data_IF_024188857882
#
_entry.id   IF_024188857882
#
_cell.length_a   1.000
_cell.length_b   1.000
_cell.length_c   1.000
_cell.angle_alpha   90.00
_cell.angle_beta   90.00
_cell.angle_gamma   90.00
#
_symmetry.space_group_name_H-M   'P 1'
#
loop_
_entity.id
_entity.type
_entity.pdbx_description
1 polymer ?
#
# COMPACT_ATOMS: atom_id res chain seq x y z
N UNK A 1 -24.87 15.37 2.93
CA UNK A 1 -23.79 14.58 3.41
C UNK A 1 -23.36 13.34 3.49
N UNK A 2 -24.11 13.24 4.69
CA UNK A 2 -24.29 11.11 5.16
C UNK A 2 -24.37 10.34 4.02
N UNK A 3 -25.50 10.79 2.78
CA UNK A 3 -25.75 9.81 1.60
C UNK A 3 -24.54 10.24 0.81
N UNK A 4 -23.81 10.92 0.51
CA UNK A 4 -22.12 10.98 -0.19
C UNK A 4 -21.28 9.74 0.32
N UNK A 5 -21.52 10.10 1.69
CA UNK A 5 -20.15 9.28 2.29
C UNK A 5 -20.31 7.57 2.20
N UNK A 6 -21.81 7.62 2.92
CA UNK A 6 -22.15 6.20 2.86
C UNK A 6 -21.74 5.47 1.35
N UNK A 7 -22.72 6.15 -0.15
CA UNK A 7 -22.23 5.89 -1.48
C UNK A 7 -20.39 5.34 -1.56
N UNK A 8 -20.03 6.74 -1.14
CA UNK A 8 -18.30 6.25 -1.33
C UNK A 8 -17.70 4.98 -0.28
N UNK A 9 -18.43 4.98 1.00
CA UNK A 9 -17.64 3.65 2.07
C UNK A 9 -17.86 2.61 1.13
N UNK A 10 -19.87 1.99 0.56
CA UNK A 10 -19.84 1.19 -0.39
C UNK A 10 -19.15 0.77 -1.21
N UNK A 11 -18.29 1.59 -2.46
CA UNK A 11 -17.42 1.71 -3.32
C UNK A 11 -16.07 1.09 -2.96
N UNK A 12 -15.98 1.38 -1.28
CA UNK A 12 -14.48 0.40 -1.06
C UNK A 12 -15.30 -1.14 -0.45
N UNK A 13 -16.41 -1.02 0.23
CA UNK A 13 -16.96 -2.17 0.61
C UNK A 13 -16.96 -3.28 -0.68
N UNK A 14 -17.08 -2.58 -1.58
CA UNK A 14 -17.11 -4.04 -3.38
C UNK A 14 -15.69 -4.62 -3.02
N UNK A 15 -14.80 -3.77 -2.69
CA UNK A 15 -13.38 -4.36 -3.24
C UNK A 15 -13.45 -5.77 -2.00
N UNK A 16 -13.73 -4.98 -1.32
CA UNK A 16 -13.94 -6.54 0.35
C UNK A 16 -14.61 -7.91 0.13
N UNK A 17 -15.96 -7.96 -0.73
CA UNK A 17 -16.83 -8.74 -0.99
C UNK A 17 -16.37 -8.95 -2.13
N UNK A 18 -15.68 -8.89 -2.94
CA UNK A 18 -15.62 -9.05 -4.72
C UNK A 18 -15.33 -10.79 -4.58
N UNK A 19 -15.45 -11.52 -3.98
CA UNK A 19 -15.10 -12.88 -3.84
C UNK A 19 -14.51 -14.25 -4.73
N UNK A 20 -14.21 -13.29 -5.84
CA UNK A 20 -14.03 -13.88 -6.76
C UNK A 20 -12.30 -14.18 -6.97
N UNK A 21 -11.97 -15.18 -5.68
CA UNK A 21 -10.66 -15.43 -5.74
C UNK A 21 -9.53 -15.04 -6.33
N UNK A 22 -9.06 -13.69 -7.33
CA UNK A 22 -8.16 -12.96 -7.38
C UNK A 22 -7.78 -11.83 -6.61
N UNK A 23 -6.41 -11.96 -6.38
CA UNK A 23 -5.90 -10.96 -5.15
C UNK A 23 -6.36 -9.82 -5.60
N UNK A 24 -6.82 -9.15 -4.65
CA UNK A 24 -7.13 -7.76 -4.60
C UNK A 24 -5.94 -6.91 -5.11
N UNK A 25 -6.13 -6.34 -6.11
CA UNK A 25 -4.55 -5.71 -7.14
C UNK A 25 -4.27 -4.17 -6.46
N UNK A 26 -3.70 -4.39 -5.67
CA UNK A 26 -3.04 -2.62 -5.18
C UNK A 26 -4.02 -1.71 -5.95
N UNK A 27 -3.68 -2.17 -6.97
CA UNK A 27 -3.92 -0.95 -8.11
C UNK A 27 -5.06 -0.16 -7.96
N UNK A 28 -5.96 -1.49 -7.63
CA UNK A 28 -7.40 -1.26 -7.99
C UNK A 28 -7.89 -0.62 -6.48
N UNK A 29 -7.53 -0.92 -5.66
CA UNK A 29 -7.72 -0.07 -4.27
C UNK A 29 -7.47 1.51 -4.51
N UNK A 30 -6.45 1.53 -5.05
CA UNK A 30 -6.22 2.88 -5.18
C UNK A 30 -7.01 3.39 -6.19
N UNK A 31 -7.35 2.88 -7.51
CA UNK A 31 -8.00 3.61 -8.25
C UNK A 31 -9.49 3.90 -7.33
N UNK A 32 -10.29 2.97 -6.95
CA UNK A 32 -11.21 3.45 -6.18
C UNK A 32 -11.30 4.64 -5.09
N UNK A 33 -9.92 4.76 -4.62
CA UNK A 33 -9.60 5.89 -3.74
C UNK A 33 -9.40 7.00 -4.39
N UNK A 34 -8.83 6.96 -5.70
CA UNK A 34 -8.72 7.95 -6.52
C UNK A 34 -9.89 8.51 -6.77
N UNK A 35 -11.40 7.99 -7.11
CA UNK A 35 -12.25 8.39 -7.40
C UNK A 35 -13.05 9.08 -6.85
N UNK A 36 -13.13 8.40 -5.33
CA UNK A 36 -14.34 8.50 -4.21
C UNK A 36 -12.96 10.14 -3.62
N UNK A 37 -11.98 10.12 -3.55
CA UNK A 37 -11.12 11.50 -3.15
C UNK A 37 -10.63 12.50 -4.46
N UNK A 38 -10.98 11.99 -5.62
CA UNK A 38 -10.14 13.17 -6.54
C UNK A 38 -8.72 13.11 -6.45
N UNK A 39 -8.14 12.57 -6.17
CA UNK A 39 -6.93 12.66 -5.46
C UNK A 39 -6.07 11.57 -6.36
N UNK A 40 -4.57 11.64 -6.47
CA UNK A 40 -3.85 10.77 -7.05
C UNK A 40 -3.80 9.83 -5.32
N UNK A 41 -3.11 8.28 -5.66
CA UNK A 41 -2.97 7.55 -4.56
C UNK A 41 -1.53 6.60 -4.49
N UNK A 42 -0.78 6.56 -3.87
CA UNK A 42 0.17 5.85 -3.78
C UNK A 42 -0.06 4.98 -1.97
N UNK A 43 0.56 3.79 -2.73
CA UNK A 43 0.72 2.55 -1.64
C UNK A 43 1.91 1.85 -1.43
N UNK A 44 2.39 2.46 -0.45
CA UNK A 44 4.13 2.57 -0.28
C UNK A 44 4.00 1.22 0.76
N UNK A 45 4.67 0.39 0.61
CA UNK A 45 5.36 -0.84 1.58
C UNK A 45 5.99 0.13 2.85
N UNK A 46 6.65 -0.68 3.98
CA UNK A 46 7.17 -0.60 4.78
C UNK A 46 8.88 -0.45 4.47
N UNK A 47 9.34 -0.82 3.52
CA UNK A 47 10.69 -0.39 2.64
C UNK A 47 10.86 0.81 1.72
N UNK A 48 9.78 0.95 1.69
CA UNK A 48 9.42 2.27 0.61
C UNK A 48 9.34 1.72 -0.79
N UNK A 49 8.91 0.57 -0.82
CA UNK A 49 8.41 0.17 -2.41
C UNK A 49 7.60 0.36 -3.07
N UNK A 50 7.12 0.86 -3.47
CA UNK A 50 5.40 1.44 -4.27
C UNK A 50 4.84 0.16 -4.51
N UNK A 51 4.04 -0.23 -4.18
CA UNK A 51 3.12 -1.72 -4.13
C UNK A 51 1.62 -1.29 -5.44
N UNK A 52 1.18 -0.20 -5.14
CA UNK A 52 0.02 0.05 -6.18
C UNK A 52 -0.37 1.73 -6.25
N UNK A 53 -0.42 2.72 -7.08
CA UNK A 53 -0.61 3.73 -7.53
C UNK A 53 -1.96 4.14 -8.41
N UNK A 54 -2.75 5.13 -8.21
CA UNK A 54 -3.41 5.62 -9.47
C UNK A 54 -3.48 7.12 -9.44
N UNK A 55 -3.45 7.96 -10.93
CA UNK A 55 -3.78 8.66 -11.02
C UNK A 55 -5.06 9.86 -11.16
N UNK A 56 -5.07 10.61 -10.58
CA UNK A 56 -6.34 11.80 -10.89
C UNK A 56 -6.03 12.95 -11.56
N UNK A 57 -7.32 12.48 -12.98
CA UNK A 57 -7.04 13.64 -13.98
C UNK A 57 -7.21 15.23 -13.21
N UNK A 58 -6.23 15.76 -13.85
CA UNK A 58 -5.81 17.27 -13.49
C UNK A 58 -5.23 17.37 -11.95
N UNK A 59 -4.75 16.37 -11.63
CA UNK A 59 -3.48 16.35 -10.35
C UNK A 59 -2.17 16.36 -10.83
N UNK A 60 -1.40 17.05 -10.92
CA UNK A 60 0.11 16.31 -11.60
C UNK A 60 1.00 15.49 -10.54
N UNK A 61 1.70 14.97 -11.73
CA UNK A 61 2.01 13.92 -10.52
C UNK A 61 3.80 15.15 -10.01
N UNK A 62 4.31 14.86 -8.59
CA UNK A 62 5.24 14.90 -7.67
C UNK A 62 6.07 14.60 -8.50
N UNK A 63 7.28 15.46 -9.01
CA UNK A 63 8.37 14.51 -9.72
C UNK A 63 9.19 14.05 -9.07
N UNK A 64 9.08 14.40 -7.47
CA UNK A 64 9.90 12.99 -6.40
C UNK A 64 9.33 12.24 -5.91
N UNK A 65 8.02 11.67 -6.73
CA UNK A 65 7.47 10.30 -6.78
C UNK A 65 7.00 9.97 -8.16
N UNK A 66 8.03 10.72 -9.03
CA UNK A 66 7.76 10.11 -10.68
C UNK A 66 7.33 8.84 -10.87
N UNK A 67 8.60 8.07 -9.99
CA UNK A 67 8.53 7.37 -10.68
C UNK A 67 7.34 6.33 -9.83
N UNK A 68 6.28 6.65 -9.55
CA UNK A 68 4.92 5.67 -8.98
C UNK A 68 4.65 4.57 -9.95
N UNK A 69 5.74 3.72 -10.32
CA UNK A 69 5.29 2.53 -10.96
C UNK A 69 5.16 1.31 -9.92
N UNK A 70 4.28 0.30 -9.87
CA UNK A 70 4.35 -0.27 -8.94
C UNK A 70 6.08 -1.02 -9.30
N UNK A 71 6.57 -1.33 -7.98
CA UNK A 71 7.28 -2.00 -7.90
C UNK A 71 9.39 -1.20 -7.68
N UNK A 72 8.66 0.01 -7.88
CA UNK A 72 10.20 1.16 -7.91
C UNK A 72 10.11 1.87 -6.36
N UNK A 73 10.95 2.02 -5.60
CA UNK A 73 11.25 2.61 -4.61
C UNK A 73 11.29 3.83 -4.81
N UNK A 74 10.58 4.70 -3.22
CA UNK A 74 10.47 5.88 -3.11
C UNK A 74 12.05 5.86 -2.27
N UNK A 75 12.70 7.38 -2.62
CA UNK A 75 13.82 7.88 -1.78
C UNK A 75 13.53 7.46 -0.08
N UNK A 76 15.12 7.11 0.48
CA UNK A 76 15.42 6.19 1.37
C UNK A 76 14.86 7.19 2.75
N UNK A 77 15.39 8.34 2.45
CA UNK A 77 14.82 9.47 3.26
C UNK A 77 13.66 9.97 3.55
N UNK A 78 12.77 9.70 2.62
CA UNK A 78 11.20 10.17 2.17
C UNK A 78 10.73 9.14 2.96
N UNK A 79 10.92 7.64 2.66
CA UNK A 79 10.25 6.86 3.55
C UNK A 79 10.44 6.88 5.08
N UNK A 80 11.84 7.14 5.33
CA UNK A 80 11.87 7.44 6.78
C UNK A 80 11.13 8.45 7.81
N UNK A 81 10.91 8.94 6.74
CA UNK A 81 9.95 10.36 7.41
C UNK A 81 8.52 10.20 7.59
N UNK A 82 7.83 9.12 6.09
CA UNK A 82 6.91 8.58 6.28
C UNK A 82 6.72 7.97 7.45
N UNK A 83 7.28 6.70 7.82
CA UNK A 83 7.72 5.86 8.74
C UNK A 83 7.60 6.99 9.96
N UNK A 84 7.89 7.93 10.09
CA UNK A 84 7.52 8.46 11.39
C UNK A 84 6.42 9.40 11.87
N UNK A 85 5.35 9.54 10.61
CA UNK A 85 3.81 9.84 10.96
C UNK A 85 3.35 8.21 11.78
N UNK A 86 2.99 8.49 12.70
CA UNK A 86 2.19 7.49 13.67
C UNK A 86 0.97 7.07 13.43
N UNK A 87 0.11 8.41 13.01
CA UNK A 87 -0.85 8.84 13.02
C UNK A 87 -1.29 9.51 11.78
N UNK A 88 -2.78 9.27 11.21
CA UNK A 88 -3.31 10.22 10.04
C UNK A 88 -3.16 11.60 10.30
N UNK A 89 -2.21 12.28 8.87
CA UNK A 89 -1.94 13.67 8.96
C UNK A 89 -2.61 14.31 7.62
N UNK A 90 -3.69 14.91 8.18
CA UNK A 90 -4.53 16.19 6.68
C UNK A 90 -3.72 17.22 6.66
N UNK A 91 -3.83 17.62 5.18
CA UNK A 91 -3.49 19.00 4.70
C UNK A 91 -2.15 19.09 5.09
N UNK A 92 -1.51 17.90 5.23
CA UNK A 92 0.12 17.82 4.90
C UNK A 92 0.80 18.99 4.70
N UNK A 93 1.63 19.95 4.61
CA UNK A 93 2.57 20.60 4.17
C UNK A 93 4.00 19.98 3.68
N UNK A 94 3.80 19.57 1.87
CA UNK A 94 5.20 18.89 1.43
C UNK A 94 6.10 18.95 2.04
N UNK A 95 6.60 20.11 2.26
CA UNK A 95 8.05 20.93 2.73
C UNK A 95 8.29 20.26 3.59
N UNK A 96 7.62 19.73 4.75
CA UNK A 96 8.11 19.35 5.98
C UNK A 96 8.67 17.74 5.76
N UNK A 97 8.60 17.30 4.63
CA UNK A 97 9.02 16.04 3.87
C UNK A 97 10.09 15.78 3.44
N UNK A 98 10.43 17.24 2.98
CA UNK A 98 12.12 17.38 2.11
C UNK A 98 11.13 17.62 0.82
N UNK A 99 10.23 18.10 0.63
CA UNK A 99 9.83 18.06 -1.52
C UNK A 99 10.53 19.84 -0.77
N UNK A 100 10.48 20.48 -2.65
CA UNK A 100 10.87 21.54 -3.14
C UNK A 100 9.69 22.08 -3.23
N UNK A 101 9.93 23.47 -2.30
CA UNK A 101 8.85 24.46 -2.60
C UNK A 101 8.22 24.61 -3.65
N UNK A 102 8.75 24.95 -4.72
CA UNK A 102 8.60 25.36 -5.63
C UNK A 102 7.99 23.88 -6.31
N UNK A 103 8.14 22.62 -6.14
CA UNK A 103 7.26 21.51 -6.68
C UNK A 103 6.04 21.26 -5.81
N UNK A 104 6.21 21.44 -5.00
CA UNK A 104 4.81 20.96 -4.02
C UNK A 104 3.80 22.13 -3.80
N UNK A 105 4.05 23.50 -4.17
CA UNK A 105 3.21 24.80 -4.25
C UNK A 105 2.00 24.36 -4.64
N UNK A 106 0.82 24.71 -3.25
CA UNK A 106 -0.38 24.01 -3.49
C UNK A 106 -0.88 22.90 -3.74
N UNK A 107 -0.38 22.08 -2.86
CA UNK A 107 -0.05 20.54 -2.88
C UNK A 107 -1.08 20.10 -1.36
N UNK A 108 -1.80 19.31 -1.49
CA UNK A 108 -2.28 19.07 -0.18
C UNK A 108 -2.18 17.40 0.09
N UNK A 109 -1.70 16.47 1.42
CA UNK A 109 -1.73 15.89 1.45
C UNK A 109 -2.25 15.03 2.48
N UNK A 110 -3.02 13.95 2.49
CA UNK A 110 -3.26 13.08 3.69
C UNK A 110 -2.03 12.05 4.07
N UNK A 111 -1.64 11.67 4.65
CA UNK A 111 -0.50 10.70 4.77
C UNK A 111 -1.24 9.81 6.28
N UNK A 112 -1.78 8.78 6.03
CA UNK A 112 -1.81 7.70 6.65
C UNK A 112 -1.06 5.90 6.77
N UNK A 113 -0.39 5.80 8.06
CA UNK A 113 0.16 4.56 8.67
C UNK A 113 -0.90 3.61 8.24
N UNK A 114 -0.44 2.67 7.68
CA UNK A 114 -1.01 1.03 7.06
C UNK A 114 -0.52 0.22 8.44
N UNK A 115 -1.38 0.21 9.71
CA UNK A 115 -1.15 -0.27 10.74
C UNK A 115 -1.71 -1.61 10.64
N UNK A 116 -2.08 -2.74 11.26
CA UNK A 116 -2.42 -4.07 11.83
C UNK A 116 -1.75 -4.42 12.59
N UNK A 117 -2.99 -4.55 14.08
CA UNK A 117 -2.60 -5.43 14.83
C UNK A 117 -1.36 -4.80 15.45
N UNK A 118 -1.14 -3.89 15.16
CA UNK A 118 -0.11 -2.98 16.30
C UNK A 118 1.48 -3.04 15.23
N UNK A 119 1.26 -3.85 14.06
CA UNK A 119 2.24 -4.46 13.20
C UNK A 119 2.34 -2.90 11.99
N UNK A 120 3.43 -2.01 11.71
CA UNK A 120 3.21 -1.17 10.46
C UNK A 120 3.83 -1.75 9.76
N UNK A 121 2.70 -1.49 8.19
CA UNK A 121 2.71 -2.17 7.13
C UNK A 121 3.82 -1.28 6.09
N UNK A 122 3.14 -0.06 5.96
CA UNK A 122 3.68 0.71 5.17
C UNK A 122 2.49 2.31 5.42
N UNK A 123 2.88 2.29 4.05
CA UNK A 123 1.76 3.99 3.82
C UNK A 123 0.85 4.17 2.62
N UNK A 124 -0.02 4.62 3.21
CA UNK A 124 -0.84 5.68 1.92
C UNK A 124 -0.64 6.77 1.96
N UNK A 125 -0.47 7.32 0.85
CA UNK A 125 -0.57 8.63 0.22
C UNK A 125 -0.93 9.00 -0.89
N UNK A 126 -1.87 10.13 -0.26
CA UNK A 126 -2.54 10.32 -1.05
C UNK A 126 -2.84 12.44 -1.14
N UNK A 127 -2.49 12.79 -2.79
CA UNK A 127 -2.55 14.32 -2.72
C UNK A 127 -2.94 14.73 -3.73
N UNK A 128 -3.40 15.75 -3.80
CA UNK A 128 -4.20 16.81 -4.27
C UNK A 128 -3.46 18.08 -5.08
N UNK A 129 -4.05 18.73 -5.50
CA UNK A 129 -3.54 20.46 -5.79
C UNK A 129 -5.14 21.10 -5.67
N UNK A 130 -4.65 22.78 -4.54
CA UNK A 130 -5.19 23.54 -4.93
C UNK A 130 -6.82 23.48 -4.46
N UNK A 131 -7.01 22.24 -3.58
CA UNK A 131 -8.31 22.26 -3.02
C UNK A 131 -7.69 21.44 -1.13
N UNK A 132 -8.84 21.84 -0.24
CA UNK A 132 -8.16 21.08 1.27
C UNK A 132 -9.25 19.87 1.36
N UNK A 133 -8.37 19.15 2.03
CA UNK A 133 -9.60 17.58 2.35
C UNK A 133 -10.19 18.08 3.29
N UNK A 134 -11.13 17.27 3.83
CA UNK A 134 -12.81 17.49 4.49
C UNK A 134 -12.03 16.22 5.68
N UNK A 135 -13.21 16.54 6.83
CA UNK A 135 -13.60 14.88 7.51
C UNK A 135 -13.85 13.87 6.59
N UNK A 136 -14.81 13.93 6.15
CA UNK A 136 -15.32 12.86 4.76
C UNK A 136 -14.12 11.97 4.53
N UNK A 137 -13.30 12.78 3.63
CA UNK A 137 -11.91 12.21 3.59
C UNK A 137 -11.05 11.70 4.39
N UNK A 138 -10.79 12.24 5.65
CA UNK A 138 -9.85 11.83 6.39
C UNK A 138 -10.59 10.14 6.78
N UNK A 139 -11.76 9.86 7.10
CA UNK A 139 -12.77 8.51 7.59
C UNK A 139 -12.69 7.93 5.96
N UNK A 140 -12.35 8.39 5.06
CA UNK A 140 -12.51 7.95 3.70
C UNK A 140 -11.12 6.90 3.63
N UNK A 141 -10.10 7.78 3.91
CA UNK A 141 -8.81 7.46 3.52
C UNK A 141 -8.16 6.68 4.44
N UNK A 142 -9.28 6.96 6.08
CA UNK A 142 -8.64 5.64 7.37
C UNK A 142 -9.41 4.30 6.79
N UNK A 143 -10.36 4.54 6.39
CA UNK A 143 -11.25 3.22 6.03
C UNK A 143 -10.53 2.41 4.69
N UNK A 144 -9.92 3.06 3.75
CA UNK A 144 -9.31 2.78 2.74
C UNK A 144 -7.92 1.83 3.32
N UNK A 145 -7.26 2.52 4.13
CA UNK A 145 -6.17 2.21 4.72
C UNK A 145 -6.05 1.27 5.46
N UNK A 146 -7.65 0.58 5.90
CA UNK A 146 -7.74 -0.51 6.79
C UNK A 146 -7.68 -2.06 5.15
N UNK A 147 -8.25 -1.76 4.33
CA UNK A 147 -8.75 -2.68 3.39
C UNK A 147 -7.40 -2.55 2.80
N UNK A 148 -6.53 -1.61 2.59
CA UNK A 148 -4.98 -2.10 2.27
C UNK A 148 -4.31 -2.84 2.97
N UNK A 149 -4.37 -2.51 4.34
CA UNK A 149 -3.63 -2.85 5.66
C UNK A 149 -3.82 -4.60 4.95
N UNK A 150 -5.28 -5.10 4.93
CA UNK A 150 -5.76 -6.39 5.35
C UNK A 150 -5.18 -7.27 4.62
N UNK A 151 -5.13 -6.71 3.18
CA UNK A 151 -4.90 -7.02 1.93
C UNK A 151 -3.20 -7.07 1.55
N UNK A 152 -2.31 -6.21 2.52
CA UNK A 152 -0.79 -6.41 2.47
C UNK A 152 -0.46 -7.48 3.43
N UNK A 153 -1.18 -7.69 4.84
CA UNK A 153 -1.64 -9.12 5.69
C UNK A 153 -1.29 -10.12 5.06
N UNK A 154 -2.68 -10.76 3.78
CA UNK A 154 -2.88 -11.70 3.56
C UNK A 154 -2.03 -11.67 2.59
N UNK A 155 -1.19 -11.30 1.95
CA UNK A 155 -0.03 -11.37 1.04
C UNK A 155 1.16 -11.49 1.33
N UNK A 156 1.27 -11.37 2.66
CA UNK A 156 2.54 -11.67 3.17
C UNK A 156 2.13 -13.10 3.73
N UNK A 157 1.31 -13.58 4.13
CA UNK A 157 1.03 -14.88 4.87
C UNK A 157 0.72 -15.72 3.86
N UNK A 158 -0.11 -15.16 2.33
CA UNK A 158 0.14 -15.90 1.20
C UNK A 158 1.85 -16.80 0.48
N UNK A 159 2.52 -15.49 0.58
CA UNK A 159 3.93 -15.49 0.73
C UNK A 159 4.87 -16.76 1.79
N UNK A 160 4.48 -16.61 2.99
CA UNK A 160 5.01 -17.09 3.98
C UNK A 160 4.56 -18.69 4.56
N UNK A 161 3.24 -18.78 3.69
CA UNK A 161 2.64 -20.17 3.21
C UNK A 161 3.36 -20.91 2.15
N UNK A 162 3.87 -20.30 0.73
CA UNK A 162 4.58 -20.76 -0.19
C UNK A 162 5.62 -21.18 -0.26
N UNK A 163 6.29 -20.04 0.87
CA UNK A 163 8.18 -20.03 1.15
C UNK A 163 8.34 -21.71 2.07
N UNK A 164 7.28 -21.91 2.96
CA UNK A 164 7.66 -23.00 4.09
C UNK A 164 6.95 -24.40 3.07
N UNK A 165 6.54 -24.22 2.52
CA UNK A 165 5.85 -25.18 1.18
C UNK A 165 7.30 -25.65 0.79
N UNK A 166 7.62 -24.53 -0.17
CA UNK A 166 9.17 -24.94 -0.82
C UNK A 166 10.04 -25.25 -0.13
N UNK A 167 10.19 -24.44 1.14
CA UNK A 167 11.13 -25.76 2.10
C UNK A 167 11.08 -27.14 2.52
N UNK A 168 10.10 -27.08 2.71
CA UNK A 168 9.12 -28.08 3.22
C UNK A 168 9.60 -29.63 2.33
N UNK A 169 9.50 -29.22 0.65
CA UNK A 169 9.53 -30.22 -0.74
C UNK A 169 10.84 -30.01 -0.14
N UNK A 170 11.76 -29.14 -0.63
CA UNK A 170 12.96 -29.53 -0.56
C UNK A 170 14.02 -30.29 0.57
N UNK A 171 13.55 -29.68 1.55
CA UNK A 171 14.02 -30.93 3.08
C UNK A 171 13.94 -32.64 2.14
N UNK A 172 12.22 -32.66 2.41
CA UNK A 172 11.92 -34.09 1.86
C UNK A 172 12.65 -34.58 0.61
N UNK A 173 13.05 -33.52 -0.18
CA UNK A 173 13.96 -34.53 -1.52
C UNK A 173 15.54 -34.46 -1.06
N UNK A 174 15.49 -33.67 -0.34
CA UNK A 174 17.54 -33.71 0.09
C UNK A 174 17.17 -35.32 1.02
N UNK A 175 16.81 -35.06 2.13
CA UNK A 175 16.69 -36.27 2.97
C UNK A 175 16.36 -38.16 1.90
N UNK A 176 15.14 -37.86 1.00
CA UNK A 176 15.57 -38.58 -0.21
C UNK A 176 16.80 -39.50 -0.74
N UNK A 177 17.21 -38.24 -1.55
CA UNK A 177 18.35 -38.06 -1.76
C UNK A 177 19.48 -39.02 -0.56
N UNK A 178 19.78 -38.19 0.32
CA UNK A 178 20.79 -38.63 1.56
C UNK A 178 20.67 -40.56 1.99
N UNK A 179 19.39 -40.61 1.45
CA UNK A 179 18.89 -42.20 1.84
C UNK A 179 19.36 -43.07 0.48
N UNK A 180 18.65 -42.43 -0.48
CA UNK A 180 19.60 -43.31 -1.60
C UNK A 180 21.23 -43.34 -2.02
N UNK A 181 21.54 -42.57 -1.74
CA UNK A 181 23.33 -42.60 -1.28
C UNK A 181 23.53 -43.33 -0.82
N UNK A 182 23.12 -43.38 1.05
CA UNK A 182 23.67 -44.75 2.10
C UNK A 182 23.10 -45.74 1.77
N UNK A 183 22.22 -46.43 1.11
CA UNK A 183 22.02 -47.35 0.22
C UNK A 183 22.56 -47.66 -0.99
N UNK A 184 23.24 -47.17 -1.74
CA UNK A 184 24.21 -47.44 -2.29
C UNK A 184 25.43 -47.73 -2.26
N UNK A 185 25.89 -46.95 -0.98
CA UNK A 185 27.23 -47.23 -0.71
C UNK A 185 27.13 -48.71 0.20
N UNK A 186 26.44 -48.79 0.92
CA UNK A 186 25.47 -50.36 1.99
C UNK A 186 25.90 -51.67 1.10
N UNK A 187 25.41 -51.39 -0.43
CA UNK A 187 25.32 -52.67 -1.07
C UNK A 187 26.54 -52.69 -2.19
#
# INVERSE_FOLDING_TARGET
MSVQLLDKTRKINKLLHNNNSSKVVFNDICAVLTEILNSNVVVISKKGKVLGCSKCEGVPLIEELIEQKVGTHIDGMLNERLLSILSTKENVNLETLGFSADVVKGYQAIITPIDIAGERLGTLFIYKIDQIYEIDDIILSEYGTTVVGLEMLRSVNEENAEESRKEHIVQSAISTLSYSELEAIIN
#
